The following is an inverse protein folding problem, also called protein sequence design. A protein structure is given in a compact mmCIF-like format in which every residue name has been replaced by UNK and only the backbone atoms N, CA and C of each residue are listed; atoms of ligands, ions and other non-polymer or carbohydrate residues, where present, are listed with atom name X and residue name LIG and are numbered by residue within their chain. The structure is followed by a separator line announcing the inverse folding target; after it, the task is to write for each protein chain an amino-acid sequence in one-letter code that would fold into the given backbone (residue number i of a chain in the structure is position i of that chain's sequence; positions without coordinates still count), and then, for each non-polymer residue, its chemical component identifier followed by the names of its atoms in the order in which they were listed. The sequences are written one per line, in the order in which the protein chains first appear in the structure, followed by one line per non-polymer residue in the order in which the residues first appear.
data_IF_844023263980
#
_entry.id   IF_844023263980
#
_cell.length_a   1.000
_cell.length_b   1.000
_cell.length_c   1.000
_cell.angle_alpha   90.00
_cell.angle_beta   90.00
_cell.angle_gamma   90.00
#
_symmetry.space_group_name_H-M   'P 1'
#
loop_
_entity.id
_entity.type
_entity.pdbx_description
1 polymer ?
#
# COMPACT_ATOMS: atom_id res chain seq x y z
N UNK A 1 11.45 8.44 -11.32
CA UNK A 1 11.59 6.94 -11.23
C UNK A 1 12.71 6.28 -11.18
N UNK A 2 12.71 4.61 -11.09
CA UNK A 2 13.50 4.57 -10.13
C UNK A 2 14.74 4.18 -11.58
N UNK A 3 16.44 4.66 -11.09
CA UNK A 3 16.93 5.05 -12.07
C UNK A 3 18.45 4.49 -10.79
N UNK A 4 18.87 3.88 -10.28
CA UNK A 4 19.87 3.04 -9.75
C UNK A 4 20.44 1.80 -10.68
N UNK A 5 21.77 1.85 -10.12
CA UNK A 5 22.52 0.78 -11.29
C UNK A 5 22.64 -0.53 -10.51
N UNK A 6 21.96 -0.31 -8.83
CA UNK A 6 22.02 -1.57 -8.61
C UNK A 6 20.15 -2.00 -8.22
N UNK A 7 19.84 -3.24 -7.62
CA UNK A 7 18.94 -2.96 -7.13
C UNK A 7 18.81 -3.15 -6.14
N UNK A 8 17.66 -2.53 -4.99
CA UNK A 8 17.86 -2.05 -3.44
C UNK A 8 18.23 -3.82 -2.79
N UNK A 9 18.26 -5.17 -3.12
CA UNK A 9 18.06 -6.05 -2.77
C UNK A 9 19.83 -6.31 -2.34
N UNK A 10 20.64 -6.01 -3.40
CA UNK A 10 21.86 -5.44 -3.40
C UNK A 10 22.44 -4.68 -2.64
N UNK A 11 22.14 -3.20 -2.74
CA UNK A 11 22.46 -1.59 -2.69
C UNK A 11 21.43 -0.94 -1.98
N UNK A 12 21.32 -0.91 -0.98
CA UNK A 12 20.33 0.20 -0.62
C UNK A 12 20.83 1.90 -1.31
N UNK A 13 19.33 2.10 -2.18
CA UNK A 13 19.21 3.74 -2.49
C UNK A 13 19.94 4.50 -1.60
N UNK A 14 20.55 5.77 -2.18
CA UNK A 14 21.40 6.75 -0.90
C UNK A 14 20.58 7.70 -1.13
N UNK A 15 19.73 8.00 -2.37
CA UNK A 15 19.08 9.24 -2.89
C UNK A 15 18.00 9.55 -1.29
N UNK A 16 18.38 10.95 -1.00
CA UNK A 16 17.64 11.63 -0.19
C UNK A 16 16.16 10.99 0.63
N UNK A 17 15.24 11.21 -0.56
CA UNK A 17 14.33 10.65 -0.63
C UNK A 17 14.19 9.21 -0.42
N UNK A 18 14.31 8.28 -0.51
CA UNK A 18 14.74 7.23 -0.91
C UNK A 18 15.09 6.63 0.72
N UNK A 19 15.97 7.17 1.25
CA UNK A 19 16.53 6.95 2.52
C UNK A 19 15.33 7.68 3.59
N UNK A 20 15.04 8.83 3.54
CA UNK A 20 14.05 9.27 4.16
C UNK A 20 12.86 8.54 4.58
N UNK A 21 12.06 7.81 3.16
CA UNK A 21 11.21 6.94 2.81
C UNK A 21 11.31 5.56 3.73
N UNK A 22 12.45 5.36 3.06
CA UNK A 22 12.45 3.60 4.26
C UNK A 22 12.73 4.24 5.72
N UNK A 23 13.80 5.06 6.35
CA UNK A 23 13.62 5.86 7.56
C UNK A 23 12.48 5.58 8.08
N UNK A 24 11.44 6.08 7.54
CA UNK A 24 10.03 6.88 8.04
C UNK A 24 9.43 5.27 8.25
N UNK A 25 9.88 4.10 7.52
CA UNK A 25 8.71 3.36 7.28
C UNK A 25 9.63 2.13 8.47
N UNK A 26 10.52 1.96 8.66
CA UNK A 26 11.36 1.20 9.47
C UNK A 26 11.10 1.48 10.98
N UNK A 27 10.62 3.09 11.47
CA UNK A 27 10.12 3.69 12.52
C UNK A 27 9.14 3.41 12.92
N UNK A 28 8.56 2.38 12.06
CA UNK A 28 6.83 2.25 12.33
C UNK A 28 6.65 0.65 12.55
N UNK A 29 5.34 0.69 13.60
CA UNK A 29 4.96 -0.96 13.65
C UNK A 29 4.41 -1.88 12.21
N UNK A 30 3.61 -0.65 11.52
CA UNK A 30 2.73 -1.29 11.06
C UNK A 30 2.88 -0.37 9.47
N UNK A 31 2.25 -0.73 8.60
CA UNK A 31 2.07 -0.26 7.27
C UNK A 31 0.74 -0.31 6.40
N UNK A 32 0.21 1.12 6.28
CA UNK A 32 -1.08 1.13 5.36
C UNK A 32 -0.87 1.65 3.77
N UNK A 33 -0.91 0.95 2.82
CA UNK A 33 -1.05 1.33 1.74
C UNK A 33 -2.02 1.85 1.16
N UNK A 34 -2.17 2.69 0.51
CA UNK A 34 -3.52 3.24 -0.26
C UNK A 34 -3.16 3.55 -1.43
N UNK A 35 -3.82 2.99 -2.63
CA UNK A 35 -3.82 3.41 -3.92
C UNK A 35 -5.06 3.48 -4.73
N UNK A 36 -4.88 4.34 -5.91
CA UNK A 36 -5.97 4.50 -6.54
C UNK A 36 -5.99 2.98 -7.48
N UNK A 37 -6.77 2.87 -8.45
CA UNK A 37 -6.54 1.97 -9.17
C UNK A 37 -6.52 2.72 -10.62
N UNK A 38 -5.07 2.72 -11.45
CA UNK A 38 -4.78 3.24 -12.83
C UNK A 38 -4.53 1.88 -13.77
N UNK A 39 -5.44 2.21 -14.73
CA UNK A 39 -5.33 0.93 -16.11
C UNK A 39 -4.68 -0.58 -14.94
N UNK A 40 -5.96 -0.75 -14.49
CA UNK A 40 -6.10 -2.21 -13.82
C UNK A 40 -5.00 -2.11 -12.47
N UNK A 41 -3.94 -1.67 -12.37
CA UNK A 41 -3.02 -1.76 -11.43
C UNK A 41 -2.96 -1.06 -10.37
N UNK A 42 -1.73 -0.56 -9.72
CA UNK A 42 -1.48 0.33 -8.51
C UNK A 42 -0.97 1.47 -9.65
N UNK A 43 -0.99 2.56 -8.98
CA UNK A 43 -0.18 3.99 -9.71
C UNK A 43 1.39 3.70 -9.43
N UNK A 44 1.93 4.14 -10.67
CA UNK A 44 2.97 4.51 -10.85
C UNK A 44 4.36 4.83 -9.92
N UNK A 45 3.98 5.89 -9.24
CA UNK A 45 3.86 6.48 -7.90
C UNK A 45 4.12 5.50 -6.78
N UNK A 46 3.29 5.11 -6.47
CA UNK A 46 3.73 3.71 -5.55
C UNK A 46 4.06 2.54 -5.43
N UNK A 47 4.20 2.32 -6.76
CA UNK A 47 5.04 1.42 -7.33
C UNK A 47 6.57 1.49 -7.37
N UNK A 48 7.28 2.97 -7.93
CA UNK A 48 8.29 3.24 -8.00
C UNK A 48 8.69 3.63 -6.56
N UNK A 49 7.73 3.99 -5.49
CA UNK A 49 8.48 4.17 -4.52
C UNK A 49 8.63 2.97 -3.55
N UNK A 50 7.89 1.67 -4.00
CA UNK A 50 8.27 0.51 -3.55
C UNK A 50 9.69 0.19 -3.72
N UNK A 51 10.27 0.31 -5.61
CA UNK A 51 11.04 -0.37 -6.22
C UNK A 51 12.27 0.20 -4.88
N UNK A 52 11.67 1.61 -4.57
CA UNK A 52 13.72 1.80 -3.97
C UNK A 52 13.41 1.33 -2.36
N UNK A 53 12.67 0.40 -1.78
CA UNK A 53 13.05 -0.35 -0.53
C UNK A 53 13.65 -1.17 -0.83
N UNK A 54 14.79 -1.70 0.03
CA UNK A 54 15.34 -3.02 0.20
C UNK A 54 14.34 -3.91 1.37
N UNK A 55 14.52 -5.13 0.65
CA UNK A 55 13.89 -6.24 1.21
C UNK A 55 13.76 -6.35 2.92
N UNK A 56 14.12 -5.86 3.48
CA UNK A 56 14.49 -5.63 4.69
C UNK A 56 13.43 -4.47 5.52
N UNK A 57 13.13 -3.37 5.02
CA UNK A 57 12.11 -2.68 5.13
C UNK A 57 10.66 -2.86 5.51
N UNK A 58 10.20 -3.82 5.08
CA UNK A 58 8.48 -4.50 5.00
C UNK A 58 8.73 -5.52 5.98
N UNK A 59 10.30 -6.29 5.62
CA UNK A 59 10.18 -7.38 6.59
C UNK A 59 9.57 -7.61 8.12
N UNK A 60 8.48 -8.91 7.64
CA UNK A 60 7.98 -8.59 9.21
C UNK A 60 7.24 -7.79 9.97
N UNK A 61 6.98 -6.73 8.72
CA UNK A 61 5.93 -5.74 9.14
C UNK A 61 4.16 -6.14 8.95
N UNK A 62 3.53 -5.73 10.28
CA UNK A 62 2.16 -5.88 9.43
C UNK A 62 1.75 -4.89 8.56
N UNK A 63 1.04 -5.11 7.30
CA UNK A 63 0.77 -3.76 6.40
C UNK A 63 -0.85 -4.47 6.43
N UNK A 64 -1.56 -3.11 5.80
CA UNK A 64 -2.87 -3.23 5.38
C UNK A 64 -2.67 -2.68 4.06
N UNK A 65 -3.69 -2.80 3.28
CA UNK A 65 -3.94 -2.24 2.08
C UNK A 65 -5.38 -1.83 1.76
N UNK A 66 -5.17 -0.38 1.27
CA UNK A 66 -6.81 0.17 0.89
C UNK A 66 -6.39 0.21 -0.68
N UNK A 67 -7.17 -0.08 -1.55
CA UNK A 67 -7.68 0.37 -2.95
C UNK A 67 -8.80 1.34 -2.77
N UNK A 68 -9.12 2.14 -4.26
CA UNK A 68 -10.47 3.08 -4.36
C UNK A 68 -9.93 3.08 -5.91
N UNK A 69 -11.48 2.86 -6.24
CA UNK A 69 -11.80 3.24 -7.67
C UNK A 69 -13.51 3.10 -8.06
N UNK A 70 -13.72 3.65 -9.19
CA UNK A 70 -14.99 3.39 -9.26
C UNK A 70 -15.84 1.59 -9.67
N UNK A 71 -14.50 0.81 -9.41
CA UNK A 71 -15.05 -0.19 -9.13
C UNK A 71 -14.83 -1.12 -7.82
N UNK A 72 -14.22 -0.22 -6.78
CA UNK A 72 -14.18 -1.25 -5.94
C UNK A 72 -12.28 -1.88 -6.06
N UNK A 73 -11.52 -1.55 -6.67
CA UNK A 73 -10.18 -1.86 -7.09
C UNK A 73 -9.70 -3.04 -6.22
N UNK A 74 -10.53 -3.99 -6.48
CA UNK A 74 -10.09 -5.82 -6.58
C UNK A 74 -8.61 -6.06 -6.99
N UNK A 75 -8.80 -5.71 -8.43
CA UNK A 75 -7.14 -6.10 -9.13
C UNK A 75 -6.15 -5.01 -8.64
N UNK A 76 -5.96 -3.76 -8.02
CA UNK A 76 -5.15 -3.01 -7.98
C UNK A 76 -4.55 -3.56 -6.40
N UNK A 77 -5.45 -4.44 -5.75
CA UNK A 77 -5.20 -4.88 -4.21
C UNK A 77 -4.48 -5.80 -4.16
N UNK A 78 -5.04 -7.28 -4.99
CA UNK A 78 -4.28 -7.89 -5.68
C UNK A 78 -2.69 -8.20 -6.36
N UNK A 79 -3.04 -7.02 -6.99
CA UNK A 79 -1.13 -7.04 -7.64
C UNK A 79 -0.23 -6.19 -6.16
N UNK A 80 -0.68 -5.40 -5.37
CA UNK A 80 -0.68 -5.01 -4.19
C UNK A 80 0.41 -5.91 -3.12
N UNK A 81 -0.65 -6.84 -2.93
CA UNK A 81 -0.38 -8.19 -2.04
C UNK A 81 0.93 -8.88 -2.28
N UNK A 82 0.44 -9.24 -3.55
CA UNK A 82 1.90 -10.00 -4.65
C UNK A 82 2.87 -8.89 -4.19
N UNK A 83 3.39 -7.99 -4.65
CA UNK A 83 4.17 -6.88 -4.99
C UNK A 83 4.75 -6.76 -3.20
N UNK A 84 3.80 -6.53 -2.06
CA UNK A 84 4.23 -6.53 -0.36
C UNK A 84 4.84 -8.03 -0.27
N UNK A 85 4.34 -8.60 -0.61
CA UNK A 85 4.35 -9.97 0.13
C UNK A 85 5.95 -10.46 -0.62
N UNK A 86 6.23 -9.88 -1.41
CA UNK A 86 8.12 -10.35 -1.67
C UNK A 86 8.87 -9.73 -1.02
N UNK A 87 8.47 -9.12 0.15
CA UNK A 87 9.21 -8.45 1.33
C UNK A 87 9.40 -9.37 2.54
N UNK A 88 8.49 -10.32 2.28
CA UNK A 88 8.21 -10.76 3.70
C UNK A 88 7.66 -9.95 4.77
N UNK A 89 7.11 -9.09 4.41
CA UNK A 89 5.55 -8.70 5.08
C UNK A 89 4.83 -9.34 5.55
N UNK A 90 4.15 -9.17 6.95
CA UNK A 90 2.21 -9.79 7.24
C UNK A 90 1.38 -9.09 6.59
N UNK A 91 1.13 -9.16 5.41
CA UNK A 91 0.10 -8.45 5.02
C UNK A 91 -1.40 -9.24 5.68
N UNK A 92 -1.95 -8.32 5.94
CA UNK A 92 -3.36 -8.49 6.24
C UNK A 92 -4.16 -9.42 5.34
N UNK A 93 -4.76 -10.32 5.58
CA UNK A 93 -6.03 -10.96 4.61
C UNK A 93 -7.13 -10.13 4.14
N UNK A 94 -7.36 -9.24 5.06
CA UNK A 94 -8.57 -8.53 4.79
C UNK A 94 -8.22 -7.16 4.55
N UNK A 95 -8.20 -6.91 2.90
CA UNK A 95 -8.21 -5.65 2.40
C UNK A 95 -9.45 -4.76 2.58
N UNK A 96 -9.54 -3.46 1.86
CA UNK A 96 -10.72 -2.80 1.84
C UNK A 96 -10.54 -1.98 0.43
N UNK A 97 -11.74 -2.44 -0.09
CA UNK A 97 -12.26 -1.00 -1.69
C UNK A 97 -12.76 -0.33 -1.25
N UNK A 98 -12.42 0.46 -1.06
CA UNK A 98 -13.26 1.93 -1.56
C UNK A 98 -14.10 1.79 -3.09
N UNK A 99 -15.97 2.00 -3.29
CA UNK A 99 -15.93 2.61 -4.75
C UNK A 99 -16.63 3.93 -4.78
N UNK A 100 -15.79 4.81 -5.35
CA UNK A 100 -16.39 6.23 -5.77
C UNK A 100 -17.41 6.77 -6.18
N UNK A 101 -18.42 5.37 -6.63
CA UNK A 101 -19.62 5.66 -7.02
C UNK A 101 -20.65 5.41 -5.92
N UNK A 102 -20.19 4.67 -5.00
CA UNK A 102 -21.41 4.32 -3.83
C UNK A 102 -20.76 4.73 -2.50
N UNK A 103 -19.56 5.11 -2.41
CA UNK A 103 -19.23 5.71 -1.48
C UNK A 103 -18.65 7.31 -0.94
N UNK A 104 -19.38 7.60 -1.78
CA UNK A 104 -18.81 9.44 -1.86
C UNK A 104 -20.32 9.82 -2.58
N UNK A 105 -20.88 10.91 -1.65
CA UNK A 105 -21.96 12.04 -2.09
C UNK A 105 -21.77 13.48 -2.34
N UNK A 106 -21.90 13.68 -3.66
CA UNK A 106 -21.71 15.19 -3.90
C UNK A 106 -20.18 15.44 -3.42
N UNK A 107 -18.88 14.62 -3.48
CA UNK A 107 -17.70 14.70 -3.91
C UNK A 107 -17.47 14.54 -2.11
N UNK A 108 -18.20 14.12 -0.84
CA UNK A 108 -17.93 13.76 0.07
C UNK A 108 -17.65 12.10 0.32
N UNK A 109 -16.59 11.57 1.21
CA UNK A 109 -16.66 10.61 1.41
C UNK A 109 -17.74 10.18 2.71
N UNK A 110 -18.74 9.28 2.02
CA UNK A 110 -19.80 8.58 3.03
C UNK A 110 -19.57 7.18 2.82
N UNK A 111 -18.94 6.43 3.82
CA UNK A 111 -18.66 4.87 3.90
C UNK A 111 -20.52 4.36 4.44
N UNK A 112 -20.88 3.44 4.04
CA UNK A 112 -21.67 2.67 4.46
C UNK A 112 -21.14 2.07 6.21
N UNK A 113 -22.43 1.88 6.86
CA UNK A 113 -21.72 1.05 7.91
C UNK A 113 -20.93 -0.44 7.87
N UNK A 114 -20.92 -1.07 6.83
CA UNK A 114 -20.71 -2.43 6.33
C UNK A 114 -18.78 -1.52 6.29
N UNK A 115 -18.54 -0.90 5.27
CA UNK A 115 -17.34 -0.29 4.97
C UNK A 115 -16.93 0.55 5.92
N UNK A 116 -17.46 0.88 7.02
CA UNK A 116 -17.01 1.60 8.36
C UNK A 116 -16.45 0.27 9.11
N UNK A 117 -17.01 -0.62 9.22
CA UNK A 117 -16.60 -2.01 9.73
C UNK A 117 -15.43 -2.64 9.56
N UNK A 118 -15.04 -3.04 7.84
CA UNK A 118 -14.16 -3.28 7.56
C UNK A 118 -12.72 -2.61 7.86
N UNK A 119 -13.01 -0.85 7.47
CA UNK A 119 -11.76 -0.37 7.65
C UNK A 119 -11.37 -0.18 9.30
N UNK A 120 -12.72 -0.73 10.06
CA UNK A 120 -12.16 -0.44 11.76
C UNK A 120 -11.05 -1.66 11.87
N UNK A 121 -11.87 -3.02 11.37
CA UNK A 121 -10.99 -4.21 11.18
C UNK A 121 -9.52 -4.25 11.04
N UNK A 122 -9.46 -3.85 9.60
CA UNK A 122 -8.00 -3.57 9.23
C UNK A 122 -7.15 -2.82 9.94
N UNK A 123 -7.54 -1.49 10.35
CA UNK A 123 -6.95 -0.48 11.00
C UNK A 123 -6.62 -1.39 12.15
N UNK A 124 -7.92 -2.60 13.08
CA UNK A 124 -7.23 -2.90 14.42
C UNK A 124 -6.60 -3.98 14.26
N UNK A 125 -6.27 -4.65 12.99
CA UNK A 125 -5.27 -5.52 12.92
C UNK A 125 -4.10 -5.46 12.45
N UNK A 126 -3.86 -4.39 12.60
CA UNK A 126 -2.89 -3.43 12.24
C UNK A 126 -1.67 -3.37 13.68
N UNK A 127 -2.34 -3.22 14.36
CA UNK A 127 -2.37 -2.75 16.64
C UNK A 127 -1.41 -4.04 17.03
#
# INVERSE_FOLDING_TARGET
LFAEEMPPSMQAPELPEAVRLRTNIEAQDAVLFVTPEYNHSVSAVLKNAIDYLPPATLKDKAVGLVGYSWYGAATPLEHLHEIVSTFGADVREQQVGINLGSDFQDGVFKPSDELNAQIRELLASLA
#
